data_IF_358662551677
#
_entry.id   IF_358662551677
#
_cell.length_a   1.000
_cell.length_b   1.000
_cell.length_c   1.000
_cell.angle_alpha   90.00
_cell.angle_beta   90.00
_cell.angle_gamma   90.00
#
_symmetry.space_group_name_H-M   'P 1'
#
loop_
_entity.id
_entity.type
_entity.pdbx_description
1 polymer ?
#
# COMPACT_ATOMS: atom_id res chain seq x y z
N UNK A 1 0.39 19.53 -15.72
CA UNK A 1 -0.33 18.87 -14.86
C UNK A 1 0.85 18.33 -14.19
N UNK A 2 0.93 18.65 -13.08
CA UNK A 2 1.69 17.77 -11.67
C UNK A 2 1.21 16.21 -11.63
N UNK A 3 1.68 15.12 -12.25
CA UNK A 3 1.63 13.86 -12.11
C UNK A 3 1.73 13.02 -10.78
N UNK A 4 2.29 13.78 -10.37
CA UNK A 4 2.97 13.61 -8.59
C UNK A 4 1.68 13.70 -7.51
N UNK A 5 0.90 14.78 -8.00
CA UNK A 5 0.21 14.66 -6.99
C UNK A 5 -1.09 15.55 -7.54
N UNK A 6 -1.66 13.73 -8.22
CA UNK A 6 -3.03 13.86 -8.82
C UNK A 6 -4.19 14.16 -7.65
N UNK A 7 -4.88 14.65 -7.64
CA UNK A 7 -6.43 14.45 -6.57
C UNK A 7 -7.65 14.49 -7.05
N UNK A 8 -8.68 13.66 -6.50
CA UNK A 8 -10.07 13.70 -6.92
C UNK A 8 -11.00 13.98 -6.09
N UNK A 9 -11.91 15.01 -6.36
CA UNK A 9 -12.88 15.29 -6.20
C UNK A 9 -13.81 13.51 -5.27
N UNK A 10 -14.53 14.24 -4.59
CA UNK A 10 -15.43 13.17 -3.60
C UNK A 10 -16.31 12.30 -4.90
N UNK A 11 -17.17 12.67 -5.34
CA UNK A 11 -17.82 12.14 -6.41
C UNK A 11 -16.85 11.51 -7.41
N UNK A 12 -15.68 11.61 -7.99
CA UNK A 12 -15.11 11.01 -8.79
C UNK A 12 -14.24 9.78 -8.11
N UNK A 13 -13.99 10.01 -6.23
CA UNK A 13 -13.21 9.28 -6.16
C UNK A 13 -14.26 8.05 -5.31
N UNK A 14 -15.37 8.05 -5.53
CA UNK A 14 -17.11 7.23 -5.10
C UNK A 14 -16.65 6.69 -6.27
N UNK A 15 -16.56 6.57 -7.62
CA UNK A 15 -16.66 5.90 -8.69
C UNK A 15 -15.55 4.86 -8.86
N UNK A 16 -14.38 5.07 -8.16
CA UNK A 16 -13.21 4.11 -8.04
C UNK A 16 -13.53 2.82 -7.61
N UNK A 17 -13.55 1.87 -8.69
CA UNK A 17 -13.48 0.34 -7.92
C UNK A 17 -12.59 0.01 -6.68
N UNK A 18 -13.31 -0.36 -5.47
CA UNK A 18 -11.82 -0.96 -4.79
C UNK A 18 -10.34 -1.75 -5.39
N UNK A 19 -10.40 -2.13 -6.59
CA UNK A 19 -9.70 -3.05 -7.74
C UNK A 19 -9.06 -1.77 -8.24
N UNK A 20 -9.34 -0.94 -8.59
CA UNK A 20 -9.21 0.35 -9.34
C UNK A 20 -7.94 1.35 -8.34
N UNK A 21 -8.56 1.25 -7.18
CA UNK A 21 -8.03 2.28 -6.03
C UNK A 21 -6.26 1.02 -5.32
N UNK A 22 -7.31 -0.31 -5.57
CA UNK A 22 -5.86 -0.95 -5.44
C UNK A 22 -4.75 -1.36 -6.31
N UNK A 23 -4.94 -1.03 -7.34
CA UNK A 23 -4.04 -1.24 -8.66
C UNK A 23 -3.31 0.70 -8.44
N UNK A 24 -3.69 1.06 -8.43
CA UNK A 24 -3.09 2.51 -8.11
C UNK A 24 -2.51 2.57 -7.23
N UNK A 25 -2.77 1.77 -5.75
CA UNK A 25 -1.99 2.01 -4.36
C UNK A 25 -0.81 0.88 -4.40
N UNK A 26 -0.82 0.33 -5.56
CA UNK A 26 0.17 -0.84 -5.48
C UNK A 26 1.38 -0.06 -5.99
N UNK A 27 0.95 0.93 -6.46
CA UNK A 27 2.22 2.08 -7.47
C UNK A 27 2.79 3.08 -6.72
N UNK A 28 1.57 3.67 -5.31
CA UNK A 28 1.97 4.25 -4.50
C UNK A 28 2.36 4.04 -3.40
N UNK A 29 2.04 2.06 -3.11
CA UNK A 29 3.10 1.69 -1.85
C UNK A 29 4.95 1.24 -2.66
N UNK A 30 4.60 1.13 -3.70
CA UNK A 30 5.93 0.75 -4.22
C UNK A 30 6.88 1.51 -5.00
N UNK A 31 6.21 2.35 -5.07
CA UNK A 31 7.21 4.22 -5.15
C UNK A 31 7.46 4.40 -3.60
N UNK A 32 6.92 4.46 -2.50
CA UNK A 32 7.31 4.42 -1.34
C UNK A 32 8.16 4.01 -0.49
N UNK A 33 8.54 2.45 -0.95
CA UNK A 33 9.35 1.38 -0.89
C UNK A 33 10.40 1.80 -1.49
N UNK A 34 10.47 1.89 -2.64
CA UNK A 34 11.92 2.26 -3.52
C UNK A 34 12.64 3.51 -3.37
N UNK A 35 11.55 4.01 -3.02
CA UNK A 35 12.84 5.66 -2.50
C UNK A 35 13.23 5.52 -1.38
N UNK A 36 12.34 4.59 0.17
CA UNK A 36 12.82 4.15 1.21
C UNK A 36 14.49 3.32 1.27
N UNK A 37 14.29 2.30 0.33
CA UNK A 37 15.19 1.57 0.19
C UNK A 37 16.50 2.37 -0.60
N UNK A 38 16.17 3.16 -1.20
CA UNK A 38 17.53 3.88 -1.84
C UNK A 38 18.31 4.78 -0.94
N UNK A 39 17.53 5.56 0.05
CA UNK A 39 18.00 6.20 1.20
C UNK A 39 19.04 5.40 1.93
N UNK A 40 18.10 4.34 2.25
CA UNK A 40 19.03 3.25 3.29
C UNK A 40 20.23 2.92 2.64
N UNK A 41 20.70 3.17 1.54
CA UNK A 41 21.94 3.03 1.21
C UNK A 41 22.46 1.40 0.32
N UNK A 42 20.83 0.92 -0.30
CA UNK A 42 21.20 0.06 -1.00
C UNK A 42 21.75 0.28 -2.87
N UNK A 43 23.17 -0.56 -2.47
CA UNK A 43 23.70 -0.02 -3.44
C UNK A 43 23.85 -0.61 -4.95
N UNK A 44 23.03 -1.83 -5.27
CA UNK A 44 23.33 -2.69 -5.99
C UNK A 44 21.99 -2.96 -6.34
N UNK A 45 21.54 -3.01 -8.04
CA UNK A 45 20.05 -3.19 -8.52
C UNK A 45 19.80 -4.80 -7.83
N UNK A 46 20.31 -5.30 -8.13
CA UNK A 46 19.67 -6.78 -7.65
C UNK A 46 19.45 -6.54 -6.18
N UNK A 47 20.44 -5.98 -5.26
CA UNK A 47 20.33 -6.14 -4.08
C UNK A 47 18.99 -4.93 -3.75
N UNK A 48 18.86 -4.11 -4.59
CA UNK A 48 17.30 -3.00 -3.89
C UNK A 48 16.36 -4.07 -4.98
N UNK A 49 16.18 -5.04 -5.84
CA UNK A 49 15.06 -5.74 -5.93
C UNK A 49 14.64 -6.88 -4.90
N UNK A 50 15.80 -7.67 -4.29
CA UNK A 50 16.21 -8.22 -3.21
C UNK A 50 14.64 -7.86 -2.29
N UNK A 51 15.30 -6.46 -1.70
CA UNK A 51 15.16 -5.95 -0.70
C UNK A 51 13.84 -5.69 -0.77
N UNK A 52 13.35 -4.90 -1.79
CA UNK A 52 11.61 -4.52 -2.04
C UNK A 52 10.68 -5.76 -2.32
N UNK A 53 11.53 -6.92 -2.97
CA UNK A 53 10.55 -8.29 -2.41
C UNK A 53 10.28 -8.45 -0.89
N UNK A 54 10.59 -7.58 0.02
CA UNK A 54 10.86 -8.72 1.62
C UNK A 54 9.29 -7.24 1.96
N UNK A 55 9.30 -6.67 0.96
CA UNK A 55 8.04 -5.53 1.58
C UNK A 55 6.58 -5.40 0.96
N UNK A 56 6.53 -6.27 -0.85
CA UNK A 56 5.95 -6.05 -1.68
C UNK A 56 5.10 -7.33 -1.91
N UNK A 57 5.82 -8.38 -1.71
CA UNK A 57 5.19 -9.63 -1.57
C UNK A 57 3.60 -9.59 -0.41
N UNK A 58 3.18 -10.30 -1.28
CA UNK A 58 1.84 -10.28 -0.45
C UNK A 58 1.66 -11.18 1.13
N UNK A 59 2.68 -11.77 1.31
CA UNK A 59 2.82 -12.36 2.97
C UNK A 59 3.12 -11.03 3.49
N UNK A 60 4.28 -10.41 3.08
CA UNK A 60 5.13 -9.22 3.89
C UNK A 60 4.10 -7.92 3.77
N UNK A 61 3.22 -7.66 2.60
CA UNK A 61 2.34 -6.84 2.80
C UNK A 61 1.26 -7.03 3.48
N UNK A 62 1.01 -8.28 4.23
CA UNK A 62 -0.08 -8.40 4.91
C UNK A 62 0.37 -8.51 6.40
N UNK A 63 1.42 -8.75 6.56
CA UNK A 63 1.66 -8.56 8.17
C UNK A 63 2.10 -6.83 8.25
N UNK A 64 2.35 -6.31 7.18
CA UNK A 64 2.90 -4.67 7.66
C UNK A 64 1.58 -4.40 7.66
N UNK A 65 0.34 -4.53 7.00
CA UNK A 65 -1.02 -3.67 6.98
C UNK A 65 -1.78 -4.30 8.60
N UNK A 66 -1.30 -5.25 9.20
CA UNK A 66 -1.59 -5.74 10.59
C UNK A 66 -1.03 -4.32 11.59
N UNK A 67 -0.20 -3.96 11.51
CA UNK A 67 0.69 -2.96 12.65
C UNK A 67 0.01 -1.89 12.31
N UNK A 68 -0.69 -0.96 11.14
CA UNK A 68 -1.67 -0.02 11.35
C UNK A 68 -3.17 0.14 11.37
N UNK A 69 -3.10 -1.41 11.57
CA UNK A 69 -4.89 -1.67 11.49
C UNK A 69 -5.55 -0.97 12.31
N UNK A 70 -5.02 -1.09 13.69
CA UNK A 70 -4.97 -0.44 15.12
C UNK A 70 -5.34 1.07 15.08
N UNK A 71 -4.87 1.66 13.94
CA UNK A 71 -4.56 3.35 13.86
C UNK A 71 -5.22 3.78 12.74
N UNK A 72 -6.49 2.97 12.31
CA UNK A 72 -7.41 3.45 11.05
C UNK A 72 -8.09 4.34 11.30
N UNK A 73 -8.98 5.48 11.03
CA UNK A 73 -10.15 6.00 11.16
C UNK A 73 -11.23 5.01 10.46
N UNK A 74 -12.86 5.13 10.66
CA UNK A 74 -13.63 4.13 10.40
C UNK A 74 -13.93 4.56 8.67
N UNK A 75 -13.41 5.75 8.25
CA UNK A 75 -13.20 5.95 6.25
C UNK A 75 -12.36 5.10 6.57
N UNK A 76 -11.09 5.17 6.68
CA UNK A 76 -9.87 4.15 5.91
C UNK A 76 -10.20 2.85 6.40
N UNK A 77 -10.92 2.38 7.57
CA UNK A 77 -11.08 0.91 8.02
C UNK A 77 -12.35 0.75 6.35
N UNK A 78 -13.25 1.48 6.38
CA UNK A 78 -14.23 1.08 5.03
C UNK A 78 -13.36 0.60 3.77
N UNK A 79 -12.48 1.77 3.72
CA UNK A 79 -11.82 1.16 2.37
C UNK A 79 -10.93 0.03 2.31
N UNK A 80 -10.70 0.07 3.37
CA UNK A 80 -9.67 -1.07 3.67
C UNK A 80 -10.19 -2.81 3.75
N UNK A 81 -11.80 -2.84 4.06
CA UNK A 81 -12.61 -3.54 3.73
C UNK A 81 -13.16 -3.61 2.55
N UNK A 82 -13.63 -2.79 1.78
CA UNK A 82 -13.96 -2.92 0.46
C UNK A 82 -12.82 -3.50 -0.50
N UNK A 83 -11.57 -3.28 -0.44
CA UNK A 83 -10.61 -3.87 -0.77
C UNK A 83 -9.88 -5.18 -0.67
N UNK A 84 -10.40 -5.32 0.85
CA UNK A 84 -10.07 -6.97 1.23
C UNK A 84 -11.19 -8.18 0.71
N UNK A 85 -12.27 -7.49 0.55
CA UNK A 85 -13.54 -8.13 0.17
C UNK A 85 -13.43 -7.97 -1.87
N UNK A 86 -12.99 -7.38 -2.39
CA UNK A 86 -12.73 -7.31 -3.81
C UNK A 86 -12.20 -9.05 -4.45
N UNK A 87 -12.99 -9.13 -5.20
CA UNK A 87 -12.82 -10.31 -5.76
C UNK A 87 -11.95 -10.72 -6.91
N UNK A 88 -10.84 -11.41 -6.83
CA UNK A 88 -10.07 -11.66 -8.36
C UNK A 88 -9.74 -13.06 -8.56
N UNK A 89 -9.52 -13.71 -9.76
CA UNK A 89 -9.63 -14.38 -10.35
C UNK A 89 -8.61 -15.55 -9.84
N UNK A 90 -7.27 -14.63 -9.51
CA UNK A 90 -6.43 -15.85 -9.04
C UNK A 90 -5.89 -15.41 -8.30
N UNK A 91 -5.20 -16.37 -7.33
CA UNK A 91 -4.32 -15.47 -5.73
C UNK A 91 -2.58 -15.92 -6.35
N UNK A 92 -1.61 -15.14 -6.31
CA UNK A 92 -0.57 -15.32 -6.75
C UNK A 92 0.06 -16.78 -5.99
N UNK A 93 1.01 -17.25 -6.26
CA UNK A 93 1.94 -18.07 -5.51
C UNK A 93 2.79 -18.03 -4.45
N UNK A 94 2.60 -18.42 -3.78
CA UNK A 94 3.56 -18.30 -2.44
C UNK A 94 2.67 -17.57 -1.55
N UNK A 95 1.45 -16.99 -2.05
CA UNK A 95 0.64 -16.58 -0.61
C UNK A 95 -0.92 -16.92 -0.43
N UNK A 96 -1.13 -17.06 0.35
CA UNK A 96 -2.93 -17.27 0.85
C UNK A 96 -3.44 -16.90 0.34
N UNK A 97 -4.87 -17.54 0.55
CA UNK A 97 -6.22 -16.30 0.06
C UNK A 97 -6.22 -14.91 0.86
N UNK A 98 -5.61 -15.02 2.35
CA UNK A 98 -6.25 -14.02 3.22
C UNK A 98 -5.25 -13.16 3.14
N UNK A 99 -3.74 -13.46 2.80
CA UNK A 99 -2.36 -12.78 2.70
C UNK A 99 -2.64 -11.77 1.24
N UNK A 100 -3.15 -12.31 0.02
CA UNK A 100 -3.55 -12.11 -0.89
C UNK A 100 -4.45 -10.53 -1.04
N UNK A 101 -5.90 -11.05 0.11
CA UNK A 101 -6.24 -10.23 0.20
C UNK A 101 -6.55 -8.67 1.61
N UNK A 102 -5.06 -9.02 1.82
CA UNK A 102 -4.66 -8.37 2.94
C UNK A 102 -3.71 -6.79 2.10
N UNK A 103 -3.20 -7.47 1.30
CA UNK A 103 -2.29 -6.94 0.39
C UNK A 103 -3.18 -5.96 -0.29
N UNK A 104 -4.01 -6.55 -1.12
CA UNK A 104 -5.01 -5.91 -1.76
C UNK A 104 -5.88 -4.60 -1.15
N UNK A 105 -6.13 -5.02 0.00
CA UNK A 105 -6.72 -3.70 0.53
C UNK A 105 -5.96 -2.69 1.80
N UNK A 106 -4.88 -2.99 2.00
CA UNK A 106 -3.81 -2.41 1.95
C UNK A 106 -3.31 -1.26 0.63
N UNK A 107 -3.32 -1.53 -0.49
CA UNK A 107 -3.21 -0.87 -1.71
C UNK A 107 -4.16 -0.15 -2.24
N UNK A 108 -5.23 -0.71 -1.62
CA UNK A 108 -6.90 -0.03 -2.22
C UNK A 108 -7.01 1.51 -0.78
N UNK A 109 -6.57 1.11 0.30
CA UNK A 109 -6.24 1.86 1.07
C UNK A 109 -5.33 3.38 0.77
N UNK A 110 -4.00 2.60 0.17
CA UNK A 110 -2.62 3.55 0.08
C UNK A 110 -3.47 4.18 -1.38
N UNK A 111 -4.39 3.73 -2.19
CA UNK A 111 -4.89 4.56 -3.41
C UNK A 111 -5.47 5.88 -2.99
N UNK A 112 -6.60 5.06 -2.19
CA UNK A 112 -7.73 6.03 -1.68
C UNK A 112 -7.40 7.56 -1.06
N UNK A 113 -5.47 6.94 -0.02
CA UNK A 113 -5.28 8.31 0.45
C UNK A 113 -5.03 9.21 -0.57
N UNK A 114 -4.01 8.68 -1.31
CA UNK A 114 -3.27 9.00 -2.52
C UNK A 114 -3.85 10.68 -3.15
N UNK A 115 -5.30 9.58 -3.43
CA UNK A 115 -6.01 10.62 -4.46
C UNK A 115 -6.78 11.74 -3.72
N UNK A 116 -7.09 11.62 -2.76
CA UNK A 116 -7.29 12.88 -1.76
C UNK A 116 -6.36 13.64 -1.34
N UNK A 117 -4.74 13.39 -1.92
CA UNK A 117 -4.05 14.27 -1.46
C UNK A 117 -3.36 14.21 -0.62
N UNK A 118 -3.43 13.28 0.88
CA UNK A 118 -3.39 13.14 2.11
C UNK A 118 -1.76 12.24 2.68
N UNK A 119 -0.66 13.24 1.61
CA UNK A 119 0.67 12.36 1.57
C UNK A 119 1.23 12.36 2.90
N UNK A 120 0.80 13.71 3.82
CA UNK A 120 1.27 13.02 5.43
C UNK A 120 0.74 11.81 6.09
N UNK A 121 -0.64 11.72 5.91
CA UNK A 121 -1.36 10.56 6.88
C UNK A 121 -0.39 9.28 6.00
N UNK A 122 -0.18 9.46 4.90
CA UNK A 122 0.11 7.89 3.78
C UNK A 122 1.73 8.17 4.45
N UNK A 123 2.24 8.79 4.71
CA UNK A 123 3.76 9.18 5.78
C UNK A 123 3.90 8.45 7.12
N UNK A 124 2.72 8.94 7.68
CA UNK A 124 2.36 8.03 9.04
C UNK A 124 2.46 6.66 9.11
N UNK A 125 1.25 6.31 7.98
CA UNK A 125 0.75 4.93 8.31
C UNK A 125 2.31 4.17 7.77
N UNK A 126 2.68 4.83 6.73
CA UNK A 126 4.44 4.12 6.45
C UNK A 126 5.57 4.08 7.51
N UNK A 127 5.65 4.64 8.14
CA UNK A 127 6.82 4.64 9.28
C UNK A 127 6.24 3.64 9.92
N UNK A 128 4.98 3.69 10.44
CA UNK A 128 4.52 2.32 11.58
C UNK A 128 5.10 1.03 11.08
N UNK A 129 4.17 1.21 9.45
CA UNK A 129 4.89 0.17 8.86
C UNK A 129 6.19 0.02 8.55
N UNK A 130 7.14 0.71 9.02
CA UNK A 130 8.77 0.59 8.38
C UNK A 130 9.17 0.28 9.88
N UNK A 131 8.95 0.93 10.57
CA UNK A 131 9.02 0.41 12.61
C UNK A 131 8.85 -0.85 11.97
N UNK A 132 7.69 -1.51 12.36
CA UNK A 132 7.65 -2.66 12.21
C UNK A 132 8.60 -3.76 11.55
N UNK A 133 8.76 -3.27 10.39
CA UNK A 133 10.02 -4.07 9.70
C UNK A 133 11.39 -3.95 10.34
N UNK A 134 11.23 -2.91 10.99
CA UNK A 134 12.80 -3.01 11.68
C UNK A 134 13.62 -1.93 10.37
N UNK A 135 12.84 -1.36 9.69
CA UNK A 135 14.00 -0.54 8.62
C UNK A 135 13.41 1.27 8.44
N UNK A 136 12.79 1.68 9.87
CA UNK A 136 12.79 2.95 9.75
C UNK A 136 13.90 3.92 9.54
N UNK A 137 13.39 4.93 8.77
CA UNK A 137 14.71 5.92 8.80
C UNK A 137 14.84 6.89 9.65
#
# INVERSE_FOLDING_TARGET
>A
MDYFHLSAGEDTLEHISALGLAHLGDGVYELMVRSHLCLCGKATNAGLHRAAVKYVAAPAQAKLAHAILPLLTEEEQAVYRRGRNSHTAAVPKGASVGEYHAATALEALFGWLYLQGKTERLGELFDVMMEEAGHAL
#
